data_IF_571875103037
#
_entry.id   IF_571875103037
#
_cell.length_a   1.000
_cell.length_b   1.000
_cell.length_c   1.000
_cell.angle_alpha   90.00
_cell.angle_beta   90.00
_cell.angle_gamma   90.00
#
_symmetry.space_group_name_H-M   'P 1'
#
loop_
_entity.id
_entity.type
_entity.pdbx_description
1 polymer ?
#
# COMPACT_ATOMS: atom_id res chain seq x y z
N UNK A 1 24.98 9.95 21.39
CA UNK A 1 24.84 10.30 20.33
C UNK A 1 23.41 9.12 19.85
N UNK A 2 22.46 10.55 20.12
CA UNK A 2 20.93 9.37 20.33
C UNK A 2 20.58 9.17 18.78
N UNK A 3 20.27 8.64 17.81
CA UNK A 3 19.85 8.10 16.90
C UNK A 3 18.29 8.83 16.68
N UNK A 4 18.01 9.71 15.60
CA UNK A 4 17.33 10.59 15.55
C UNK A 4 16.33 9.75 14.88
N UNK A 5 16.30 8.46 14.17
CA UNK A 5 15.11 8.04 13.74
C UNK A 5 14.89 6.53 14.30
N UNK A 6 14.50 6.40 15.24
CA UNK A 6 13.79 5.57 16.53
C UNK A 6 12.43 6.47 16.57
N UNK A 7 11.79 6.77 15.64
CA UNK A 7 10.29 7.09 15.90
C UNK A 7 9.69 5.41 15.98
N UNK A 8 9.07 5.36 17.12
CA UNK A 8 8.08 4.54 17.23
C UNK A 8 6.91 4.77 16.46
N UNK A 9 6.94 3.49 15.09
CA UNK A 9 5.96 3.16 14.56
C UNK A 9 4.58 3.66 15.34
N UNK A 10 3.92 4.66 14.70
CA UNK A 10 2.58 5.39 15.54
C UNK A 10 1.57 4.17 15.49
N UNK A 11 1.63 3.69 16.25
CA UNK A 11 0.02 2.77 16.73
C UNK A 11 -1.51 3.49 15.86
N UNK A 12 -1.78 4.39 16.49
CA UNK A 12 -2.60 4.75 15.28
C UNK A 12 -2.66 5.18 14.68
N UNK A 13 -1.19 5.66 13.79
CA UNK A 13 -1.42 5.85 12.51
C UNK A 13 -1.67 4.44 11.31
N UNK A 14 -1.03 3.16 11.76
CA UNK A 14 -1.27 1.99 11.56
C UNK A 14 -2.41 1.85 11.71
N UNK A 15 -3.40 1.65 12.86
CA UNK A 15 -4.85 1.13 12.52
C UNK A 15 -5.96 2.20 11.93
N UNK A 16 -5.25 3.59 11.73
CA UNK A 16 -5.69 4.64 10.96
C UNK A 16 -6.29 3.98 9.14
N UNK A 17 -5.02 3.50 8.98
CA UNK A 17 -4.47 3.25 7.50
C UNK A 17 -5.55 1.57 7.39
N UNK A 18 -5.44 1.04 8.33
CA UNK A 18 -6.11 0.08 8.52
C UNK A 18 -7.88 0.04 8.41
N UNK A 19 -7.94 0.73 9.36
CA UNK A 19 -9.58 1.31 8.96
C UNK A 19 -9.58 1.84 7.62
N UNK A 20 -8.80 2.55 7.06
CA UNK A 20 -9.25 3.30 5.47
C UNK A 20 -9.36 2.36 4.78
N UNK A 21 -8.55 1.30 4.70
CA UNK A 21 -8.85 0.09 3.99
C UNK A 21 -9.96 -0.23 3.89
N UNK A 22 -10.13 -0.76 5.12
CA UNK A 22 -11.59 -1.55 5.55
C UNK A 22 -13.06 -0.23 4.76
N UNK A 23 -13.04 0.68 5.66
CA UNK A 23 -13.83 1.85 4.11
C UNK A 23 -13.93 1.90 3.00
N UNK A 24 -12.71 2.02 2.34
CA UNK A 24 -12.63 1.85 1.22
C UNK A 24 -12.82 0.40 -0.04
N UNK A 25 -12.83 -0.56 0.66
CA UNK A 25 -13.43 -1.76 0.51
C UNK A 25 -14.79 -1.72 0.05
N UNK A 26 -15.21 -1.21 1.47
CA UNK A 26 -17.04 -1.10 1.52
C UNK A 26 -17.37 -0.17 0.31
N UNK A 27 -16.79 0.69 0.30
CA UNK A 27 -17.13 1.82 -1.22
C UNK A 27 -16.92 1.09 -2.48
N UNK A 28 -15.72 0.32 -2.69
CA UNK A 28 -15.66 0.08 -4.05
C UNK A 28 -16.46 -1.70 -3.95
N UNK A 29 -17.38 -1.96 -3.59
CA UNK A 29 -18.80 -2.91 -3.51
C UNK A 29 -18.81 -4.05 -2.63
N UNK A 30 -17.14 -4.44 -2.17
CA UNK A 30 -16.78 -5.54 -1.72
C UNK A 30 -16.02 -5.44 -0.38
N UNK A 31 -16.73 -5.12 0.56
CA UNK A 31 -16.58 -4.93 1.96
C UNK A 31 -15.96 -6.47 2.47
N UNK A 32 -14.51 -5.76 2.99
CA UNK A 32 -13.11 -6.79 3.45
C UNK A 32 -13.34 -6.57 4.93
N UNK A 33 -13.48 -7.99 5.19
CA UNK A 33 -13.36 -8.26 7.19
C UNK A 33 -11.53 -7.96 7.37
N UNK A 34 -11.56 -8.06 8.78
CA UNK A 34 -10.45 -7.39 9.61
C UNK A 34 -9.09 -8.33 9.14
N UNK A 35 -9.34 -9.67 8.74
CA UNK A 35 -7.91 -10.56 8.21
C UNK A 35 -7.76 -10.06 7.06
N UNK A 36 -8.59 -10.05 6.05
CA UNK A 36 -7.97 -9.35 4.70
C UNK A 36 -7.49 -8.01 4.55
N UNK A 37 -7.84 -7.03 5.72
CA UNK A 37 -7.36 -5.64 5.63
C UNK A 37 -6.23 -5.92 6.32
N UNK A 38 -6.02 -6.68 7.31
CA UNK A 38 -4.68 -6.72 8.07
C UNK A 38 -3.26 -7.40 6.83
N UNK A 39 -3.67 -8.55 6.07
CA UNK A 39 -3.19 -9.21 5.25
C UNK A 39 -2.83 -8.24 3.94
N UNK A 40 -3.44 -7.67 3.59
CA UNK A 40 -3.33 -6.38 2.65
C UNK A 40 -2.12 -5.25 3.31
N UNK A 41 -2.11 -4.51 4.59
CA UNK A 41 -1.61 -3.87 5.13
C UNK A 41 0.35 -4.36 5.69
N UNK A 42 -0.30 -5.87 5.88
CA UNK A 42 1.18 -6.32 6.01
C UNK A 42 1.81 -6.41 4.89
N UNK A 43 1.29 -7.14 3.44
CA UNK A 43 1.92 -6.78 2.36
C UNK A 43 2.60 -5.93 1.77
N UNK A 44 1.92 -4.59 2.15
CA UNK A 44 2.42 -3.24 1.68
C UNK A 44 3.48 -3.16 2.55
N UNK A 45 3.59 -3.32 4.16
CA UNK A 45 4.54 -3.21 5.04
C UNK A 45 5.72 -4.24 4.08
N UNK A 46 5.92 -5.24 4.13
CA UNK A 46 6.73 -5.96 3.18
C UNK A 46 7.46 -5.94 2.06
N UNK A 47 6.62 -5.38 1.51
CA UNK A 47 6.84 -4.53 -0.01
C UNK A 47 7.71 -3.53 0.28
N UNK A 48 7.26 -2.65 1.28
CA UNK A 48 8.27 -1.24 1.46
C UNK A 48 9.51 -1.25 2.09
N UNK A 49 9.76 -2.53 2.91
CA UNK A 49 10.54 -3.00 3.95
C UNK A 49 12.25 -2.40 3.72
N UNK A 50 12.32 -2.68 2.53
CA UNK A 50 13.70 -1.94 2.25
C UNK A 50 13.75 -0.94 2.29
N UNK A 51 12.67 0.01 2.42
CA UNK A 51 12.88 1.56 2.25
C UNK A 51 12.24 2.00 3.69
N UNK A 52 12.06 3.54 3.81
CA UNK A 52 11.42 4.31 5.23
C UNK A 52 10.82 4.49 4.26
N UNK A 53 9.29 4.59 4.40
CA UNK A 53 8.09 5.10 3.21
C UNK A 53 7.42 5.99 4.02
N UNK A 54 7.44 7.30 3.56
CA UNK A 54 6.19 7.89 4.36
C UNK A 54 4.93 7.27 4.57
N UNK A 55 4.02 7.54 5.31
CA UNK A 55 2.72 7.27 6.10
C UNK A 55 1.86 6.86 5.16
N UNK A 56 1.74 8.00 4.17
CA UNK A 56 1.32 8.44 3.32
C UNK A 56 0.98 6.92 1.63
N UNK A 57 2.95 7.15 1.57
CA UNK A 57 2.99 5.91 0.69
C UNK A 57 3.02 4.68 1.13
N UNK A 58 3.05 4.43 2.32
CA UNK A 58 2.08 3.09 2.92
C UNK A 58 0.53 2.95 2.43
N UNK A 59 0.28 3.58 3.27
CA UNK A 59 -1.15 3.93 2.54
C UNK A 59 -1.25 3.90 1.13
N UNK A 60 -1.16 4.74 0.44
CA UNK A 60 -0.81 4.22 -1.23
C UNK A 60 -0.71 2.96 -1.64
N UNK A 61 0.48 2.91 -1.83
CA UNK A 61 0.58 0.99 -2.07
C UNK A 61 -0.26 0.46 -1.52
N UNK A 62 -1.01 0.05 -0.05
CA UNK A 62 -2.18 -0.52 0.53
C UNK A 62 -3.33 -0.29 -0.54
N UNK A 63 -3.45 0.88 -0.79
CA UNK A 63 -4.42 0.85 -1.58
C UNK A 63 -4.71 0.85 -2.88
N UNK A 64 -3.40 0.55 -3.04
CA UNK A 64 -3.53 -0.23 -4.94
C UNK A 64 -3.20 -1.59 -4.33
N UNK A 65 -3.49 -2.33 -3.73
CA UNK A 65 -3.28 -3.96 -3.14
C UNK A 65 -4.53 -4.11 -3.20
N UNK A 66 -5.60 -3.32 -2.52
CA UNK A 66 -6.84 -3.30 -2.22
C UNK A 66 -7.34 -3.12 -3.22
N UNK A 67 -6.99 -2.35 -4.14
CA UNK A 67 -7.66 -2.29 -5.70
C UNK A 67 -7.70 -3.21 -6.52
N UNK A 68 -6.65 -3.98 -6.43
CA UNK A 68 -6.37 -5.47 -7.29
C UNK A 68 -6.80 -6.23 -6.63
N UNK A 69 -7.35 -6.60 -5.32
CA UNK A 69 -7.73 -7.55 -4.58
C UNK A 69 -9.77 -7.67 -5.08
N UNK A 70 -9.86 -6.28 -4.96
CA UNK A 70 -11.43 -6.02 -5.25
C UNK A 70 -11.89 -6.46 -6.54
N UNK A 71 -10.94 -5.88 -7.73
CA UNK A 71 -11.16 -5.99 -8.71
C UNK A 71 -11.07 -6.91 -9.64
N UNK A 72 -10.72 -8.16 -8.59
CA UNK A 72 -10.09 -9.74 -8.99
C UNK A 72 -9.33 -9.43 -10.39
N UNK A 73 -8.04 -7.81 -10.42
CA UNK A 73 -6.97 -7.82 -11.29
C UNK A 73 -6.22 -9.41 -11.43
N UNK A 74 -5.67 -9.46 -12.71
CA UNK A 74 -4.80 -10.35 -13.54
C UNK A 74 -3.61 -10.74 -12.06
N UNK A 75 -3.38 -11.79 -11.86
CA UNK A 75 -2.33 -12.31 -10.74
C UNK A 75 -1.16 -11.73 -11.08
N UNK A 76 -1.02 -11.87 -12.84
CA UNK A 76 0.39 -11.51 -13.30
C UNK A 76 1.27 -9.50 -12.95
N UNK A 77 -0.29 -8.78 -13.02
CA UNK A 77 -0.22 -7.52 -12.76
C UNK A 77 0.00 -6.89 -11.12
N UNK A 78 -0.57 -8.15 -10.44
CA UNK A 78 -0.65 -7.64 -9.05
C UNK A 78 1.08 -8.03 -8.77
N UNK A 79 1.57 -9.21 -9.38
CA UNK A 79 2.83 -9.53 -9.29
C UNK A 79 3.94 -8.21 -9.51
N UNK A 80 3.35 -8.44 -10.87
CA UNK A 80 4.70 -6.63 -11.91
C UNK A 80 4.48 -5.75 -10.84
N UNK A 81 3.40 -5.04 -10.27
CA UNK A 81 3.77 -4.28 -9.40
C UNK A 81 4.46 -4.25 -8.14
N UNK A 82 4.33 -5.57 -7.35
CA UNK A 82 5.06 -5.83 -6.51
C UNK A 82 6.24 -6.08 -6.25
N UNK A 83 6.21 -6.34 -7.53
CA UNK A 83 8.21 -6.61 -8.17
C UNK A 83 8.69 -5.07 -8.71
N UNK A 84 7.90 -4.28 -9.38
CA UNK A 84 8.28 -2.56 -9.02
C UNK A 84 8.79 -2.09 -8.03
N UNK A 85 7.72 -1.81 -7.33
CA UNK A 85 7.54 -1.51 -5.37
C UNK A 85 9.24 -1.80 -5.02
N UNK A 86 9.17 -3.21 -5.04
CA UNK A 86 10.73 -3.89 -4.25
C UNK A 86 12.09 -3.36 -5.18
N UNK A 87 11.98 -2.61 -6.09
CA UNK A 87 13.15 -2.17 -7.25
C UNK A 87 13.23 -0.56 -6.97
N UNK A 88 12.14 0.18 -5.95
CA UNK A 88 11.92 1.50 -5.86
C UNK A 88 13.49 1.73 -5.01
N UNK A 89 13.76 2.77 -5.28
CA UNK A 89 15.05 3.24 -4.49
C UNK A 89 14.52 3.89 -3.51
N UNK A 90 13.37 4.70 -3.60
CA UNK A 90 12.79 5.85 -2.56
C UNK A 90 11.57 5.74 -2.70
N UNK A 91 10.43 6.71 -1.69
CA UNK A 91 9.53 6.90 -1.33
C UNK A 91 8.86 8.09 -3.05
N UNK A 92 9.95 8.61 -3.53
CA UNK A 92 9.39 9.36 -4.28
C UNK A 92 9.34 8.21 -5.87
N UNK A 93 10.09 7.54 -6.18
CA UNK A 93 9.95 6.77 -7.72
C UNK A 93 8.61 5.94 -6.86
N UNK A 94 8.16 5.18 -5.87
CA UNK A 94 6.87 4.26 -5.37
C UNK A 94 5.95 5.41 -5.79
N UNK A 95 5.78 6.59 -5.51
CA UNK A 95 4.71 7.62 -5.68
C UNK A 95 4.68 7.71 -7.54
N UNK A 96 5.96 7.83 -8.04
CA UNK A 96 5.90 7.74 -9.44
C UNK A 96 5.57 6.79 -9.88
N UNK A 97 5.67 5.79 -9.46
CA UNK A 97 4.55 4.35 -9.93
C UNK A 97 3.47 4.27 -9.97
N UNK A 98 2.92 4.50 -8.91
CA UNK A 98 1.38 4.55 -8.24
C UNK A 98 0.75 5.69 -9.66
N UNK A 99 1.21 6.80 -9.59
CA UNK A 99 1.21 7.85 -10.41
C UNK A 99 0.84 7.15 -11.95
N UNK A 100 2.07 6.87 -12.41
CA UNK A 100 2.01 6.30 -13.83
C UNK A 100 0.48 4.97 -14.06
N UNK A 101 0.33 4.25 -13.00
CA UNK A 101 -0.70 3.23 -13.76
C UNK A 101 -1.96 4.24 -13.13
N UNK A 102 -2.26 4.79 -12.44
CA UNK A 102 -3.65 5.92 -12.21
C UNK A 102 -3.65 6.16 -13.46
N UNK A 103 -2.68 6.68 -14.26
CA UNK A 103 -2.88 7.71 -15.55
C UNK A 103 -3.18 6.17 -16.56
N UNK A 104 -3.15 5.06 -16.75
CA UNK A 104 -2.71 4.45 -17.65
C UNK A 104 -4.37 3.85 -18.00
N UNK A 105 -5.12 3.73 -16.79
CA UNK A 105 -6.89 3.53 -16.45
C UNK A 105 -7.29 4.96 -16.91
N UNK A 106 -7.18 5.48 -17.11
CA UNK A 106 -7.59 7.34 -17.58
C UNK A 106 -7.60 7.39 -19.20
N UNK A 107 -7.03 6.30 -20.00
CA UNK A 107 -6.98 6.37 -21.23
C UNK A 107 -7.52 5.18 -22.25
#
# INVERSE_FOLDING_TARGET
>A
MSNPFSHPEDPDLHLSIQENLKQLSAQLGSPLDESSVMEIYQDACDLLSHLSPSPLTLARVAGTLLVYRVNDTEPEESKWFSSQVKQCLDDEEVEELIESISRTDAL
#
